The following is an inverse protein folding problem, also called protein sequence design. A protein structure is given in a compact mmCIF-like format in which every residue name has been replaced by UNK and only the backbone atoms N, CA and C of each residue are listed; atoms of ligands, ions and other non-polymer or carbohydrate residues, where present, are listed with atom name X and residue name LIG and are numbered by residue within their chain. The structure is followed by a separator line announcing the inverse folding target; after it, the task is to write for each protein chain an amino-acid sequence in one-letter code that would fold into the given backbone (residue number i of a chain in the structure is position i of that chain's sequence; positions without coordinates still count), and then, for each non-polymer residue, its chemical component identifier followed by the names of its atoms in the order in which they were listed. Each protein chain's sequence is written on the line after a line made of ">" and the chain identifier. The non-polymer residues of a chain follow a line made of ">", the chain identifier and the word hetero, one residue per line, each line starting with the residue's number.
data_IF_874154025706
#
_entry.id   IF_874154025706
#
_cell.length_a   1.000
_cell.length_b   1.000
_cell.length_c   1.000
_cell.angle_alpha   90.00
_cell.angle_beta   90.00
_cell.angle_gamma   90.00
#
_symmetry.space_group_name_H-M   'P 1'
#
loop_
_entity.id
_entity.type
_entity.pdbx_description
1 polymer ?
#
# COMPACT_ATOMS: atom_id res chain seq x y z
N UNK A 1 23.04 5.88 -13.91
CA UNK A 1 21.27 6.49 -14.03
C UNK A 1 21.14 6.40 -15.08
N UNK A 2 21.95 7.49 -16.40
CA UNK A 2 21.95 8.01 -17.84
C UNK A 2 22.48 5.71 -18.32
N UNK A 3 23.39 5.55 -17.96
CA UNK A 3 23.84 4.57 -18.60
C UNK A 3 22.79 3.55 -18.41
N UNK A 4 22.08 3.18 -16.88
CA UNK A 4 20.88 2.30 -17.15
C UNK A 4 19.63 2.32 -18.19
N UNK A 5 19.99 3.60 -18.16
CA UNK A 5 18.78 4.02 -19.34
C UNK A 5 18.93 3.11 -20.83
N UNK A 6 20.09 3.96 -21.11
CA UNK A 6 20.61 3.52 -22.58
C UNK A 6 20.68 2.11 -22.35
N UNK A 7 20.81 1.45 -21.12
CA UNK A 7 20.76 -0.06 -21.37
C UNK A 7 19.59 -1.09 -21.78
N UNK A 8 18.33 0.29 -20.93
CA UNK A 8 17.02 -0.88 -21.77
C UNK A 8 16.25 0.16 -20.32
N UNK A 9 16.58 0.41 -19.70
CA UNK A 9 16.01 0.90 -17.92
C UNK A 9 14.52 1.85 -18.18
N UNK A 10 13.33 1.00 -18.59
CA UNK A 10 11.98 1.85 -18.50
C UNK A 10 11.74 3.10 -17.68
N UNK A 11 12.23 2.67 -15.92
CA UNK A 11 11.82 3.37 -15.24
C UNK A 11 12.80 3.35 -14.24
N UNK A 12 13.65 4.66 -13.33
CA UNK A 12 14.87 4.89 -12.32
C UNK A 12 13.79 5.01 -10.75
N UNK A 13 14.56 4.30 -10.19
CA UNK A 13 14.11 4.20 -8.72
C UNK A 13 15.24 4.80 -8.36
N UNK A 14 15.87 5.96 -7.78
CA UNK A 14 17.13 6.95 -7.27
C UNK A 14 16.68 6.51 -5.55
N UNK A 15 17.54 5.74 -4.94
CA UNK A 15 17.54 5.66 -3.33
C UNK A 15 17.96 6.79 -2.44
N UNK A 16 17.51 6.86 -1.81
CA UNK A 16 17.91 7.92 -0.21
C UNK A 16 17.86 8.95 -0.67
N UNK A 17 16.90 10.06 -1.50
CA UNK A 17 17.05 11.22 -1.90
C UNK A 17 16.48 11.78 -0.59
N UNK A 18 17.36 13.29 0.12
CA UNK A 18 16.95 13.56 0.83
C UNK A 18 15.89 15.14 0.55
N UNK A 19 16.32 15.26 -0.38
CA UNK A 19 16.08 16.68 -1.42
C UNK A 19 15.24 16.72 -2.23
N UNK A 20 13.41 17.62 -2.33
CA UNK A 20 13.29 17.44 -3.58
C UNK A 20 14.17 18.43 -5.18
N UNK A 21 14.82 19.18 -5.07
CA UNK A 21 15.79 19.29 -6.31
C UNK A 21 16.44 18.47 -6.71
N UNK A 22 16.62 17.26 -5.68
CA UNK A 22 17.37 16.13 -6.30
C UNK A 22 16.68 15.00 -7.54
N UNK A 23 15.41 15.03 -6.84
CA UNK A 23 14.48 14.27 -7.81
C UNK A 23 14.60 15.27 -9.01
N UNK A 24 14.22 16.49 -8.79
CA UNK A 24 14.20 17.08 -10.17
C UNK A 24 15.48 17.02 -11.25
N UNK A 25 16.95 17.05 -10.34
CA UNK A 25 18.14 16.33 -11.35
C UNK A 25 18.26 15.20 -12.09
N UNK A 26 17.33 14.02 -11.41
CA UNK A 26 17.63 12.83 -11.94
C UNK A 26 16.36 13.32 -12.82
N UNK A 27 15.22 13.60 -13.05
CA UNK A 27 14.13 13.57 -13.94
C UNK A 27 14.94 14.12 -15.33
N UNK A 28 15.63 15.21 -15.35
CA UNK A 28 16.40 16.51 -15.87
C UNK A 28 16.97 15.32 -16.98
N UNK A 29 17.92 14.69 -16.40
CA UNK A 29 18.90 13.37 -16.37
C UNK A 29 18.50 12.90 -17.07
N UNK A 30 17.53 11.87 -17.02
CA UNK A 30 17.56 10.22 -17.33
C UNK A 30 15.98 10.50 -18.37
N UNK A 31 15.39 11.36 -18.78
CA UNK A 31 13.82 11.31 -18.81
C UNK A 31 13.15 10.34 -18.90
N UNK A 32 13.30 9.50 -18.33
CA UNK A 32 12.20 8.23 -17.48
C UNK A 32 10.90 8.49 -16.45
N UNK A 33 9.74 8.06 -16.34
CA UNK A 33 9.35 7.96 -15.31
C UNK A 33 10.45 7.31 -14.04
N UNK A 34 10.35 8.45 -12.84
CA UNK A 34 11.06 8.00 -11.58
C UNK A 34 10.65 7.69 -10.97
N UNK A 35 10.71 7.27 -9.78
CA UNK A 35 9.24 6.55 -8.62
C UNK A 35 10.32 6.97 -7.30
N UNK A 36 9.73 7.78 -6.20
CA UNK A 36 9.80 7.93 -5.01
C UNK A 36 9.82 7.14 -4.20
N UNK A 37 11.08 6.70 -3.39
CA UNK A 37 10.22 5.64 -2.29
C UNK A 37 9.60 6.51 -0.79
N UNK A 38 8.91 6.90 -0.41
CA UNK A 38 8.57 7.68 0.51
C UNK A 38 8.51 6.76 1.81
N UNK A 39 9.07 5.49 2.28
CA UNK A 39 9.08 5.12 2.74
C UNK A 39 9.33 6.09 4.59
N UNK A 40 8.67 5.21 5.75
CA UNK A 40 8.59 6.01 6.97
C UNK A 40 9.94 5.83 7.57
N UNK A 41 10.53 6.53 8.71
CA UNK A 41 11.35 6.35 9.57
C UNK A 41 12.89 6.37 8.63
N UNK A 42 13.10 6.83 7.32
CA UNK A 42 14.24 6.43 6.57
C UNK A 42 14.74 7.54 6.34
N UNK A 43 16.07 8.28 5.75
CA UNK A 43 16.58 9.68 5.38
C UNK A 43 15.89 10.62 4.78
N UNK A 44 14.75 9.84 3.76
CA UNK A 44 14.18 11.06 2.93
C UNK A 44 13.17 11.26 3.59
N UNK A 45 12.59 12.84 3.48
CA UNK A 45 11.65 13.28 3.90
C UNK A 45 10.08 12.95 3.49
N UNK A 46 9.10 13.20 4.37
CA UNK A 46 7.89 12.30 4.07
C UNK A 46 6.78 13.59 3.17
N UNK A 47 7.57 13.05 2.01
CA UNK A 47 7.14 14.64 0.94
C UNK A 47 6.14 13.87 0.62
N UNK A 48 5.12 15.26 0.25
CA UNK A 48 3.41 14.94 0.11
C UNK A 48 3.30 14.89 -1.96
N UNK A 49 2.69 13.98 -2.49
CA UNK A 49 2.25 14.06 -3.73
C UNK A 49 2.57 15.40 -4.25
N UNK A 50 2.34 16.37 -3.89
CA UNK A 50 2.36 17.64 -4.80
C UNK A 50 3.71 18.25 -4.83
N UNK A 51 4.26 18.40 -3.60
CA UNK A 51 5.38 18.26 -3.91
C UNK A 51 6.28 17.46 -4.68
N UNK A 52 6.36 16.29 -4.30
CA UNK A 52 6.60 15.02 -5.53
C UNK A 52 6.64 15.37 -7.45
N UNK A 53 5.66 15.86 -7.50
CA UNK A 53 4.79 16.28 -8.75
C UNK A 53 5.27 17.78 -8.89
N UNK A 54 5.72 18.73 -8.04
CA UNK A 54 6.88 19.91 -8.20
C UNK A 54 8.07 19.12 -9.00
N UNK A 55 8.43 18.32 -8.33
CA UNK A 55 10.00 17.82 -8.67
C UNK A 55 10.12 16.94 -9.67
N UNK A 56 8.78 16.27 -10.30
CA UNK A 56 9.02 15.67 -11.89
C UNK A 56 8.93 14.14 -11.39
N UNK A 57 8.86 13.99 -9.93
CA UNK A 57 8.50 12.49 -9.49
C UNK A 57 7.68 12.11 -10.21
N UNK A 58 7.25 10.82 -11.48
CA UNK A 58 6.48 9.75 -11.72
C UNK A 58 5.31 8.76 -10.56
N UNK A 59 6.03 8.66 -9.86
CA UNK A 59 5.43 7.52 -9.11
C UNK A 59 5.78 7.65 -7.47
N UNK A 60 4.78 7.76 -6.49
CA UNK A 60 5.18 7.75 -4.96
C UNK A 60 4.86 6.28 -4.94
N UNK A 61 6.16 5.48 -4.03
CA UNK A 61 6.29 4.53 -3.38
C UNK A 61 5.68 4.24 -2.06
N UNK A 62 4.88 3.93 -1.19
CA UNK A 62 4.88 3.64 -0.14
C UNK A 62 5.01 2.40 0.66
N UNK A 63 6.02 2.02 0.69
CA UNK A 63 6.51 0.62 0.55
C UNK A 63 5.87 -0.52 1.79
N UNK A 64 5.66 -0.24 2.94
CA UNK A 64 5.72 -0.20 4.27
C UNK A 64 4.55 0.04 5.18
N UNK A 65 3.75 1.25 4.42
CA UNK A 65 2.99 1.95 5.16
C UNK A 65 1.98 0.87 6.18
N UNK A 66 0.87 0.10 5.49
CA UNK A 66 0.16 0.07 5.64
C UNK A 66 0.65 -1.77 6.86
N UNK A 67 1.92 -2.29 5.63
CA UNK A 67 1.89 -2.87 7.12
C UNK A 67 2.82 -2.80 8.36
N UNK A 68 3.30 -1.61 8.97
CA UNK A 68 3.62 -0.98 10.02
C UNK A 68 2.69 -0.57 10.51
N UNK A 69 1.28 -0.20 10.19
CA UNK A 69 -0.42 0.56 11.22
C UNK A 69 -0.81 -1.02 11.29
N UNK A 70 -0.78 -2.33 10.46
CA UNK A 70 -1.34 -3.30 10.62
C UNK A 70 -0.58 -3.73 12.26
N UNK A 71 0.56 -4.18 12.06
CA UNK A 71 1.58 -4.97 12.92
C UNK A 71 1.15 -3.75 14.30
N UNK A 72 1.28 -2.92 14.44
CA UNK A 72 0.48 -2.10 15.59
C UNK A 72 -0.21 -2.12 16.35
N UNK A 73 -1.67 -2.07 15.10
CA UNK A 73 -3.15 -2.77 15.34
C UNK A 73 -2.88 -4.02 16.35
N UNK A 74 -2.54 -5.00 15.80
CA UNK A 74 -2.45 -6.59 15.93
C UNK A 74 -1.81 -6.73 16.96
N UNK A 75 -0.39 -6.07 17.59
CA UNK A 75 0.35 -6.27 18.57
C UNK A 75 -0.39 -5.28 20.02
N UNK A 76 -1.39 -4.51 19.99
CA UNK A 76 -2.31 -4.13 20.58
C UNK A 76 -3.21 -4.79 21.07
N UNK A 77 -4.29 -5.90 20.33
CA UNK A 77 -5.02 -6.48 20.49
C UNK A 77 -4.44 -7.80 21.18
N UNK A 78 -3.70 -8.27 20.84
CA UNK A 78 -2.44 -9.23 21.57
C UNK A 78 -2.06 -9.23 22.83
N UNK A 79 -1.32 -7.72 23.24
CA UNK A 79 -1.34 -6.95 24.58
C UNK A 79 -2.77 -6.65 25.58
N UNK A 80 -3.77 -6.34 24.92
CA UNK A 80 -5.01 -6.55 25.38
C UNK A 80 -5.49 -8.01 26.01
N UNK A 81 -5.72 -8.40 24.97
CA UNK A 81 -6.18 -10.07 24.75
C UNK A 81 -5.74 -10.56 26.52
N UNK A 82 -4.41 -10.76 26.27
CA UNK A 82 -3.11 -11.17 27.74
C UNK A 82 -3.76 -10.58 28.64
N UNK A 83 -3.82 -9.53 29.10
CA UNK A 83 -4.35 -8.71 29.93
C UNK A 83 -5.64 -8.77 30.72
N UNK A 84 -6.69 -8.56 29.71
CA UNK A 84 -8.09 -8.77 30.37
C UNK A 84 -8.80 -9.91 30.42
N UNK A 85 -7.48 -11.18 29.28
CA UNK A 85 -8.69 -12.05 29.42
C UNK A 85 -9.64 -11.78 27.84
N UNK A 86 -9.99 -10.72 27.41
CA UNK A 86 -10.97 -10.82 26.07
C UNK A 86 -10.51 -9.69 25.56
N UNK A 87 -11.21 -9.54 24.62
CA UNK A 87 -11.14 -9.17 23.16
C UNK A 87 -11.89 -7.53 23.48
N UNK A 88 -12.81 -7.41 24.41
CA UNK A 88 -13.72 -6.84 24.47
C UNK A 88 -14.17 -4.92 24.18
N UNK A 89 -13.08 -4.36 24.97
CA UNK A 89 -12.59 -2.99 24.71
C UNK A 89 -11.78 -2.66 23.37
N UNK A 90 -11.43 -3.30 22.43
CA UNK A 90 -10.87 -3.30 21.36
C UNK A 90 -11.65 -3.65 20.22
N UNK A 91 -12.35 -4.10 20.12
CA UNK A 91 -14.14 -4.40 19.13
C UNK A 91 -14.11 -3.24 18.56
N UNK A 92 -13.74 -2.10 19.10
CA UNK A 92 -14.34 -1.03 17.75
C UNK A 92 -12.59 -0.78 17.05
N UNK A 93 -11.61 -1.45 17.30
CA UNK A 93 -10.31 -1.12 16.60
C UNK A 93 -10.73 -2.06 15.21
N UNK A 94 -11.35 -3.10 14.78
CA UNK A 94 -11.55 -4.10 14.16
C UNK A 94 -12.15 -4.13 13.31
N UNK A 95 -11.82 -4.43 11.35
CA UNK A 95 -13.01 -4.59 10.61
C UNK A 95 -14.10 -5.51 11.21
N UNK A 96 -14.96 -5.31 10.45
CA UNK A 96 -16.10 -5.94 10.55
C UNK A 96 -16.54 -7.09 9.89
N UNK A 97 -17.24 -7.89 10.13
CA UNK A 97 -17.91 -9.07 9.49
C UNK A 97 -17.85 -8.77 8.15
N UNK A 98 -19.17 -7.74 7.87
CA UNK A 98 -19.88 -6.88 6.66
C UNK A 98 -18.57 -6.82 5.69
N UNK A 99 -17.61 -5.86 6.42
CA UNK A 99 -16.19 -5.11 5.52
C UNK A 99 -15.59 -5.94 5.02
N UNK A 100 -15.40 -7.45 5.91
CA UNK A 100 -14.61 -8.26 5.22
C UNK A 100 -15.17 -9.23 4.34
N UNK A 101 -15.98 -9.62 4.27
CA UNK A 101 -17.33 -9.96 3.15
C UNK A 101 -17.40 -9.72 1.90
N UNK A 102 -17.51 -7.52 2.11
CA UNK A 102 -17.32 -6.67 1.16
C UNK A 102 -16.29 -6.82 0.58
N UNK A 103 -15.09 -6.75 0.89
CA UNK A 103 -13.51 -6.45 0.91
C UNK A 103 -12.72 -7.77 0.12
N UNK A 104 -13.44 -8.85 0.04
CA UNK A 104 -13.24 -10.20 -0.39
C UNK A 104 -14.23 -10.87 -1.32
N UNK A 105 -15.51 -9.61 -1.74
CA UNK A 105 -16.37 -9.98 -2.74
C UNK A 105 -17.24 -11.61 -2.32
N UNK A 106 -17.48 -11.59 -0.91
CA UNK A 106 -17.69 -12.79 -0.51
C UNK A 106 -19.24 -13.25 -1.32
N UNK A 107 -20.24 -12.61 -1.67
CA UNK A 107 -21.48 -12.48 -1.86
C UNK A 107 -21.25 -12.77 -3.49
N UNK A 108 -20.53 -12.16 -3.86
CA UNK A 108 -20.53 -12.62 -5.57
C UNK A 108 -20.01 -14.15 -5.57
N UNK A 109 -19.72 -14.52 -4.78
CA UNK A 109 -19.06 -16.27 -4.91
C UNK A 109 -20.33 -16.97 -4.71
N UNK A 110 -21.14 -16.43 -3.28
CA UNK A 110 -22.52 -16.74 -3.22
C UNK A 110 -23.25 -17.06 -4.29
N UNK A 111 -23.76 -15.70 -4.63
CA UNK A 111 -24.67 -15.45 -5.84
C UNK A 111 -24.35 -16.41 -7.14
N UNK A 112 -22.95 -16.54 -7.19
CA UNK A 112 -22.57 -17.62 -8.35
C UNK A 112 -22.77 -19.03 -8.14
N UNK A 113 -22.59 -19.41 -7.17
CA UNK A 113 -23.19 -20.82 -6.59
C UNK A 113 -24.44 -20.92 -6.62
N UNK A 114 -24.92 -20.00 -6.46
CA UNK A 114 -26.65 -19.92 -6.57
C UNK A 114 -27.30 -19.75 -7.33
N UNK A 115 -26.87 -19.33 -8.42
CA UNK A 115 -27.44 -19.24 -10.28
C UNK A 115 -27.12 -20.47 -10.73
N UNK A 116 -25.60 -21.14 -10.39
CA UNK A 116 -25.44 -22.62 -11.08
C UNK A 116 -25.80 -23.50 -10.71
N UNK A 117 -26.15 -23.75 -9.52
CA UNK A 117 -26.82 -24.76 -9.00
C UNK A 117 -28.43 -24.89 -8.84
N UNK A 118 -28.67 -24.25 -8.33
CA UNK A 118 -30.45 -23.69 -8.34
C UNK A 118 -31.03 -24.25 -9.21
N UNK A 119 -30.19 -24.03 -10.79
CA UNK A 119 -31.06 -24.48 -11.85
C UNK A 119 -30.87 -26.15 -12.46
N UNK A 120 -30.08 -26.53 -11.63
CA UNK A 120 -29.81 -27.99 -11.62
C UNK A 120 -30.75 -29.08 -10.77
N UNK A 121 -31.05 -28.26 -9.69
CA UNK A 121 -32.40 -28.90 -9.08
C UNK A 121 -33.80 -29.18 -9.57
N UNK A 122 -33.83 -28.37 -10.58
CA UNK A 122 -35.23 -28.74 -11.27
C UNK A 122 -35.28 -29.72 -12.53
N UNK A 123 -35.09 -31.05 -12.28
CA UNK A 123 -35.53 -32.17 -12.83
C UNK A 123 -36.38 -33.23 -11.85
#
# INVERSE_FOLDING_TARGET
>A
AQAYVEAGAEMLFPEAITELAMYRQFADAVQVPILANITEFGATPLFTIDELRSAHVAMALYPLSAFRAMNRAAEHVYNVLRQEGTQKSVIDTMQTRNELYESINYYQYEEKLDNLFARSQVK
#
